data_IF_711468747571
#
_entry.id   IF_711468747571
#
_cell.length_a   1.000
_cell.length_b   1.000
_cell.length_c   1.000
_cell.angle_alpha   90.00
_cell.angle_beta   90.00
_cell.angle_gamma   90.00
#
_symmetry.space_group_name_H-M   'P 1'
#
loop_
_entity.id
_entity.type
_entity.pdbx_description
1 polymer ?
#
# COMPACT_ATOMS: atom_id res chain seq x y z
N UNK A 1 -13.92 1.94 0.78
CA UNK A 1 -13.71 3.07 -0.22
C UNK A 1 -13.82 3.70 -1.71
N UNK A 2 -13.79 5.07 -1.55
CA UNK A 2 -14.74 5.59 -2.75
C UNK A 2 -13.26 5.37 -3.87
N UNK A 3 -13.45 4.90 -4.85
CA UNK A 3 -12.29 4.37 -6.55
C UNK A 3 -12.42 5.59 -7.18
N UNK A 4 -13.76 6.18 -6.45
CA UNK A 4 -13.74 7.61 -7.89
C UNK A 4 -12.75 8.66 -7.27
N UNK A 5 -11.97 8.53 -6.37
CA UNK A 5 -10.99 9.52 -5.77
C UNK A 5 -9.12 8.83 -6.17
N UNK A 6 -8.31 9.39 -6.61
CA UNK A 6 -7.12 8.96 -7.05
C UNK A 6 -6.10 7.96 -5.57
N UNK A 7 -6.94 8.50 -4.34
CA UNK A 7 -6.50 7.79 -3.13
C UNK A 7 -6.67 6.83 -3.20
N UNK A 8 -7.94 6.44 -3.14
CA UNK A 8 -8.92 5.40 -3.68
C UNK A 8 -8.12 4.41 -4.20
N UNK A 9 -7.89 4.26 -5.57
CA UNK A 9 -7.35 4.10 -6.79
C UNK A 9 -6.10 3.44 -5.78
N UNK A 10 -5.09 4.50 -5.31
CA UNK A 10 -3.81 4.08 -5.08
C UNK A 10 -4.02 2.92 -3.74
N UNK A 11 -5.22 3.49 -2.61
CA UNK A 11 -5.32 2.21 -1.90
C UNK A 11 -4.94 0.77 -2.48
N UNK A 12 -6.65 0.64 -3.04
CA UNK A 12 -7.08 -0.75 -3.70
C UNK A 12 -5.76 -1.20 -4.60
N UNK A 13 -4.80 -0.53 -5.09
CA UNK A 13 -3.85 -1.09 -5.67
C UNK A 13 -2.73 -1.59 -4.65
N UNK A 14 -2.17 -0.94 -3.55
CA UNK A 14 -1.64 -1.01 -2.98
C UNK A 14 -2.46 -2.63 -2.15
N UNK A 15 -3.29 -2.63 -1.32
CA UNK A 15 -4.19 -3.59 -0.84
C UNK A 15 -3.94 -4.61 -1.56
N UNK A 16 -4.05 -4.80 -2.71
CA UNK A 16 -4.08 -5.95 -4.11
C UNK A 16 -2.31 -6.16 -4.25
N UNK A 17 -1.51 -5.52 -4.02
CA UNK A 17 0.02 -5.31 -4.49
C UNK A 17 0.41 -6.44 -2.98
N UNK A 18 -0.55 -5.93 -1.65
CA UNK A 18 -0.51 -6.34 -0.17
C UNK A 18 -0.43 -8.19 -0.55
N UNK A 19 -1.28 -8.25 -1.42
CA UNK A 19 -2.36 -9.51 -1.75
C UNK A 19 -1.51 -10.58 -1.85
N UNK A 20 -1.10 -10.12 -3.46
CA UNK A 20 -0.47 -10.95 -4.13
C UNK A 20 0.97 -11.50 -3.25
N UNK A 21 1.41 -10.48 -2.30
CA UNK A 21 3.18 -10.53 -1.73
C UNK A 21 2.57 -10.99 -0.18
N UNK A 22 2.00 -12.14 0.35
CA UNK A 22 1.32 -12.12 2.08
C UNK A 22 2.67 -12.34 2.72
N UNK A 23 4.13 -12.10 2.13
CA UNK A 23 5.20 -11.75 2.85
C UNK A 23 5.26 -10.34 3.28
N UNK A 24 4.70 -9.53 2.74
CA UNK A 24 4.55 -8.15 2.91
C UNK A 24 5.63 -7.51 1.75
N UNK A 25 5.30 -6.09 1.42
CA UNK A 25 6.43 -5.53 0.55
C UNK A 25 7.05 -4.45 1.23
N UNK A 26 8.32 -3.94 0.75
CA UNK A 26 9.18 -3.04 1.12
C UNK A 26 8.54 -1.62 0.56
N UNK A 27 8.73 -0.73 1.66
CA UNK A 27 8.51 0.69 1.30
C UNK A 27 8.92 1.12 -0.45
N UNK A 28 9.74 0.87 -0.93
CA UNK A 28 10.15 0.96 -2.18
C UNK A 28 10.12 0.28 -3.58
N UNK A 29 10.15 -0.94 -3.06
CA UNK A 29 9.00 -1.67 -3.50
C UNK A 29 7.76 -1.42 -4.02
N UNK A 30 6.94 -0.99 -2.62
CA UNK A 30 5.53 -0.67 -3.29
C UNK A 30 5.70 0.53 -4.36
N UNK A 31 6.41 1.40 -3.65
CA UNK A 31 6.13 2.90 -4.74
C UNK A 31 6.22 2.00 -6.04
N UNK A 32 7.59 1.58 -6.20
CA UNK A 32 7.97 0.89 -7.88
C UNK A 32 6.98 0.51 -8.25
N UNK A 33 6.03 -0.47 -7.84
CA UNK A 33 4.99 -1.44 -8.63
C UNK A 33 3.40 -0.73 -8.51
N UNK A 34 3.45 0.34 -7.84
CA UNK A 34 2.01 0.91 -7.78
C UNK A 34 2.72 2.07 -9.29
N UNK A 35 3.99 2.62 -9.40
CA UNK A 35 4.07 3.61 -10.22
C UNK A 35 4.24 3.27 -11.70
N UNK A 36 4.69 1.63 -11.89
CA UNK A 36 4.62 0.84 -12.90
C UNK A 36 3.35 0.04 -13.15
N UNK A 37 2.02 0.37 -11.92
CA UNK A 37 0.94 -0.35 -12.59
C UNK A 37 0.35 0.82 -12.94
N UNK A 38 0.37 1.93 -12.33
CA UNK A 38 -0.45 3.41 -12.89
C UNK A 38 0.28 4.53 -12.71
N UNK A 39 1.04 5.35 -13.72
CA UNK A 39 1.97 6.15 -14.03
C UNK A 39 1.38 7.13 -13.68
N UNK A 40 0.29 7.76 -14.26
CA UNK A 40 -0.57 8.79 -13.79
C UNK A 40 -0.29 9.24 -12.10
N UNK A 41 -0.42 8.38 -11.45
CA UNK A 41 -0.38 8.46 -9.60
C UNK A 41 1.02 9.40 -9.72
N UNK A 42 0.40 10.59 -9.03
CA UNK A 42 1.65 11.47 -8.98
C UNK A 42 2.37 11.04 -7.51
N UNK A 43 3.64 10.97 -7.61
CA UNK A 43 4.63 10.22 -6.53
C UNK A 43 4.46 10.65 -4.60
N UNK A 44 3.97 12.02 -4.88
CA UNK A 44 3.86 12.25 -3.56
C UNK A 44 2.78 12.11 -2.97
N UNK A 45 1.99 11.60 -3.81
CA UNK A 45 0.53 10.87 -3.71
C UNK A 45 0.49 9.73 -2.99
N UNK A 46 1.10 8.93 -3.67
CA UNK A 46 1.88 7.72 -3.63
C UNK A 46 2.40 7.00 -1.78
N UNK A 47 3.36 8.19 -2.23
CA UNK A 47 3.98 8.53 -0.72
C UNK A 47 3.46 8.41 0.71
N UNK A 48 2.33 9.66 0.66
CA UNK A 48 1.40 9.70 1.55
C UNK A 48 0.92 8.67 1.63
N UNK A 49 -0.25 8.33 0.85
CA UNK A 49 -0.74 6.71 1.20
C UNK A 49 -0.51 5.67 1.65
N UNK A 50 1.01 5.54 1.31
CA UNK A 50 1.77 4.57 1.95
C UNK A 50 2.08 4.54 3.42
N UNK A 51 2.76 5.96 3.67
CA UNK A 51 3.04 6.73 4.92
C UNK A 51 1.57 6.54 6.06
N UNK A 52 0.41 6.63 5.13
CA UNK A 52 -0.84 6.61 6.13
C UNK A 52 -1.62 5.41 6.36
N UNK A 53 -1.02 4.28 5.56
CA UNK A 53 -1.52 3.17 5.41
C UNK A 53 -1.78 2.34 6.66
N UNK A 54 -1.03 2.50 7.31
CA UNK A 54 -0.82 1.83 9.03
C UNK A 54 -2.06 2.82 10.10
N UNK A 55 -2.07 4.13 9.83
CA UNK A 55 -2.76 4.84 9.97
C UNK A 55 -4.11 4.91 9.80
N UNK A 56 -4.68 5.08 8.84
CA UNK A 56 -5.66 4.57 8.27
C UNK A 56 -6.37 3.68 8.22
N UNK A 57 -5.94 2.23 7.86
CA UNK A 57 -6.00 0.78 8.03
C UNK A 57 -5.66 -0.07 9.15
N UNK A 58 -4.95 0.80 10.25
CA UNK A 58 -4.40 -0.58 11.54
C UNK A 58 -5.08 -1.90 11.87
N UNK A 59 -6.59 -1.76 11.08
CA UNK A 59 -7.21 -3.39 10.67
C UNK A 59 -6.42 -4.42 10.11
N UNK A 60 -6.26 -3.83 8.52
CA UNK A 60 -5.65 -4.31 7.71
C UNK A 60 -4.58 -4.43 7.52
N UNK A 61 -3.60 -3.34 7.50
CA UNK A 61 -2.29 -3.17 6.89
C UNK A 61 -1.23 -3.13 8.67
N UNK A 62 0.04 -3.80 8.81
CA UNK A 62 0.48 -3.10 9.73
C UNK A 62 2.03 -3.22 9.39
N UNK A 63 3.36 -3.09 10.19
CA UNK A 63 4.31 -3.17 9.83
C UNK A 63 5.08 -3.84 10.59
N UNK A 64 5.53 -4.89 10.34
CA UNK A 64 6.79 -6.11 10.93
C UNK A 64 7.73 -5.63 11.25
N UNK A 65 8.40 -4.89 9.93
CA UNK A 65 9.32 -3.95 10.09
C UNK A 65 9.57 -2.61 9.84
N UNK A 66 10.73 -1.87 10.06
CA UNK A 66 10.84 -0.57 9.56
C UNK A 66 11.15 -0.82 8.15
N UNK A 67 9.93 -0.19 7.37
CA UNK A 67 9.51 0.40 5.89
C UNK A 67 9.13 -1.21 5.15
N UNK A 68 8.80 -2.40 6.16
CA UNK A 68 7.68 -3.29 5.42
C UNK A 68 6.60 -3.62 5.64
N UNK A 69 5.91 -3.85 4.86
CA UNK A 69 4.11 -3.45 5.10
C UNK A 69 3.52 -4.87 4.86
N UNK A 70 2.57 -5.20 5.44
CA UNK A 70 1.79 -6.80 5.33
C UNK A 70 0.57 -6.31 5.80
N UNK A 71 -0.32 -7.07 5.30
CA UNK A 71 -1.50 -7.26 5.32
C UNK A 71 -1.85 -7.81 6.83
N UNK A 72 -2.43 -7.92 7.87
CA UNK A 72 -2.87 -8.28 9.34
C UNK A 72 -3.52 -9.62 9.11
N UNK A 73 -4.00 -10.24 7.85
CA UNK A 73 -4.66 -11.45 7.45
C UNK A 73 -4.17 -11.90 7.10
N UNK A 74 -2.22 -11.63 6.92
CA UNK A 74 -1.63 -12.98 6.73
C UNK A 74 -0.37 -12.82 7.60
N UNK A 75 -0.89 -12.17 8.85
CA UNK A 75 0.07 -12.31 10.33
C UNK A 75 -0.41 -13.51 10.97
N UNK A 76 1.05 -14.44 10.63
CA UNK A 76 0.97 -15.96 11.50
C UNK A 76 1.77 -15.52 12.61
#
# INVERSE_FOLDING_TARGET
MNKSTVTGRIYAEIFRLLDKHPEGLRWSELLKKIKTSDPSFHPKTVNGCVWKLVEKFPDKAYKPEKGLFRLVKYKR
#
